data_IF_384537591289
#
_entry.id   IF_384537591289
#
_cell.length_a   1.000
_cell.length_b   1.000
_cell.length_c   1.000
_cell.angle_alpha   90.00
_cell.angle_beta   90.00
_cell.angle_gamma   90.00
#
_symmetry.space_group_name_H-M   'P 1'
#
loop_
_entity.id
_entity.type
_entity.pdbx_description
1 polymer ?
#
# COMPACT_ATOMS: atom_id res chain seq x y z
N UNK A 1 -33.96 1.72 -25.38
CA UNK A 1 -33.87 1.63 -23.45
C UNK A 1 -32.72 2.09 -23.39
N UNK A 2 -31.53 2.56 -22.86
CA UNK A 2 -30.42 2.75 -22.96
C UNK A 2 -30.32 2.45 -21.31
N UNK A 3 -30.07 1.48 -20.60
CA UNK A 3 -29.62 0.78 -19.54
C UNK A 3 -28.73 1.83 -19.11
N UNK A 4 -29.05 3.43 -18.28
CA UNK A 4 -27.85 3.63 -17.53
C UNK A 4 -26.84 2.57 -17.06
N UNK A 5 -25.92 2.58 -16.78
CA UNK A 5 -24.67 2.49 -16.43
C UNK A 5 -24.92 2.53 -14.93
N UNK A 6 -25.18 2.22 -13.87
CA UNK A 6 -24.81 2.18 -12.46
C UNK A 6 -22.86 2.38 -12.47
N UNK A 7 -22.16 3.37 -12.37
CA UNK A 7 -21.09 2.59 -12.23
C UNK A 7 -21.44 3.41 -10.21
N UNK A 8 -21.18 1.82 -9.91
CA UNK A 8 -20.92 2.29 -8.32
C UNK A 8 -19.86 3.02 -7.96
N UNK A 9 -19.75 4.10 -7.74
CA UNK A 9 -18.44 4.93 -7.43
C UNK A 9 -17.45 3.81 -6.60
N UNK A 10 -16.66 3.59 -7.20
CA UNK A 10 -15.77 2.71 -6.21
C UNK A 10 -14.89 3.85 -5.96
N UNK A 11 -15.46 4.03 -4.49
CA UNK A 11 -14.20 4.85 -3.45
C UNK A 11 -13.32 4.36 -2.79
N UNK A 12 -12.83 2.89 -3.06
CA UNK A 12 -11.29 2.39 -2.96
C UNK A 12 -10.51 2.30 -3.69
N UNK A 13 -10.73 2.82 -5.00
CA UNK A 13 -10.43 3.41 -6.23
C UNK A 13 -10.25 4.43 -6.77
N UNK A 14 -10.30 5.77 -5.92
CA UNK A 14 -10.41 7.32 -6.17
C UNK A 14 -9.28 7.46 -6.73
N UNK A 15 -9.22 8.68 -7.23
CA UNK A 15 -8.40 9.93 -7.01
C UNK A 15 -8.62 11.08 -7.22
N UNK A 16 -8.38 12.13 -6.18
CA UNK A 16 -8.74 13.40 -6.67
C UNK A 16 -7.16 13.84 -6.95
N UNK A 17 -7.45 15.57 -6.55
CA UNK A 17 -6.15 16.41 -6.45
C UNK A 17 -5.05 16.33 -5.48
N UNK A 18 -5.65 16.10 -4.72
CA UNK A 18 -5.14 16.20 -3.46
C UNK A 18 -4.68 14.06 -2.98
N UNK A 19 -5.17 13.77 -2.75
CA UNK A 19 -5.20 11.86 -2.44
C UNK A 19 -5.87 11.07 -3.73
N UNK A 20 -5.01 10.37 -3.29
CA UNK A 20 -5.16 8.85 -4.07
C UNK A 20 -5.64 7.74 -3.34
N UNK A 21 -6.74 7.03 -3.52
CA UNK A 21 -7.10 5.90 -2.78
C UNK A 21 -6.36 4.50 -3.26
N UNK A 22 -5.86 3.83 -2.68
CA UNK A 22 -5.87 2.14 -3.43
C UNK A 22 -5.92 1.22 -2.67
N UNK A 23 -7.35 0.40 -2.78
CA UNK A 23 -7.69 -0.80 -2.38
C UNK A 23 -8.03 0.28 -0.37
N UNK A 24 -9.02 0.91 -0.70
CA UNK A 24 -9.88 1.65 0.46
C UNK A 24 -8.05 2.58 1.65
N UNK A 25 -7.42 2.57 1.18
CA UNK A 25 -6.25 3.10 1.85
C UNK A 25 -5.74 4.30 0.97
N UNK A 26 -5.72 5.54 1.59
CA UNK A 26 -5.61 6.78 1.22
C UNK A 26 -4.31 7.16 1.45
N UNK A 27 -3.46 8.24 0.21
CA UNK A 27 -2.15 8.30 0.04
C UNK A 27 -2.45 10.02 -0.37
N UNK A 28 -1.29 10.67 -0.08
CA UNK A 28 -1.17 12.53 -1.51
C UNK A 28 -0.70 11.59 -2.65
N UNK A 29 -1.60 12.38 -3.43
CA UNK A 29 -1.43 11.99 -5.16
C UNK A 29 -0.17 12.17 -5.64
N UNK A 30 0.80 13.07 -5.32
CA UNK A 30 1.65 13.92 -5.31
C UNK A 30 3.42 12.95 -5.38
N UNK A 31 2.82 12.26 -4.17
CA UNK A 31 4.21 11.73 -3.55
C UNK A 31 4.14 10.16 -3.13
N UNK A 32 2.89 9.97 -3.00
CA UNK A 32 2.19 8.47 -2.63
C UNK A 32 2.79 7.81 -1.17
N UNK A 33 2.51 9.14 -0.23
CA UNK A 33 2.79 9.66 0.78
C UNK A 33 1.54 9.34 1.77
N UNK A 34 1.23 8.32 2.77
CA UNK A 34 0.12 8.24 4.22
C UNK A 34 0.24 9.79 4.77
N UNK A 35 1.91 10.01 4.91
CA UNK A 35 2.32 11.56 6.05
C UNK A 35 3.03 12.07 4.86
N UNK A 36 2.56 12.81 4.31
CA UNK A 36 3.07 13.78 3.42
C UNK A 36 4.23 15.14 3.71
N UNK A 37 5.60 15.02 3.81
CA UNK A 37 5.96 16.06 4.64
C UNK A 37 5.96 17.71 3.38
N UNK A 38 5.75 16.93 2.21
CA UNK A 38 5.77 18.21 1.18
C UNK A 38 4.37 18.80 0.80
N UNK A 39 3.00 18.04 1.31
CA UNK A 39 1.82 18.20 1.00
C UNK A 39 1.02 18.34 2.05
N UNK A 40 0.20 18.80 2.48
CA UNK A 40 -0.66 19.45 3.93
C UNK A 40 -1.31 17.98 3.92
N UNK A 41 -0.98 17.05 3.53
CA UNK A 41 -1.86 15.71 3.94
C UNK A 41 -1.71 14.72 4.53
N UNK A 42 -2.10 14.18 5.42
CA UNK A 42 -2.27 13.34 6.36
C UNK A 42 -3.63 12.60 7.10
N UNK A 43 -3.04 11.03 5.73
CA UNK A 43 -3.87 10.47 5.88
C UNK A 43 -4.21 9.10 6.75
N UNK A 44 -2.89 9.07 7.97
CA UNK A 44 -2.67 8.25 9.08
C UNK A 44 -3.94 7.77 9.76
N UNK A 45 -5.14 8.87 10.21
CA UNK A 45 -5.51 8.51 10.97
C UNK A 45 -7.29 7.86 10.44
N UNK A 46 -7.58 8.35 8.60
CA UNK A 46 -8.37 7.19 8.11
C UNK A 46 -7.68 6.06 7.30
N UNK A 47 -6.38 6.22 7.69
CA UNK A 47 -5.94 4.41 7.01
C UNK A 47 -5.97 3.61 8.51
N UNK A 48 -5.44 4.06 9.54
CA UNK A 48 -5.30 3.21 10.75
C UNK A 48 -6.96 2.84 10.74
N UNK A 49 -8.22 3.84 11.09
CA UNK A 49 -9.79 3.60 11.17
C UNK A 49 -9.27 1.70 10.07
N UNK A 50 -9.14 2.11 8.85
CA UNK A 50 -9.31 0.93 8.16
C UNK A 50 -8.27 -0.16 8.79
N UNK A 51 -7.38 0.41 9.17
CA UNK A 51 -6.78 -1.02 9.61
C UNK A 51 -6.85 -1.75 10.87
N UNK A 52 -7.62 -0.37 11.62
CA UNK A 52 -8.35 -1.33 13.08
C UNK A 52 -9.97 -1.89 12.81
N UNK A 53 -10.39 -1.77 11.64
CA UNK A 53 -11.86 -2.18 11.44
C UNK A 53 -11.05 -4.26 10.73
N UNK A 54 -9.97 -3.88 9.95
CA UNK A 54 -9.45 -5.10 9.31
C UNK A 54 -9.00 -5.99 10.60
N UNK A 55 -8.14 -5.40 11.41
CA UNK A 55 -7.48 -6.30 12.61
C UNK A 55 -8.36 -6.70 13.41
N UNK A 56 -9.29 -6.22 13.91
CA UNK A 56 -10.30 -6.59 14.66
C UNK A 56 -11.39 -7.95 13.82
N UNK A 57 -11.62 -7.84 12.64
CA UNK A 57 -11.51 -8.83 12.16
C UNK A 57 -10.93 -10.47 12.02
N UNK A 58 -9.36 -10.09 12.36
CA UNK A 58 -8.66 -11.20 11.71
C UNK A 58 -7.55 -11.51 13.24
N UNK A 59 -7.97 -10.99 14.13
CA UNK A 59 -6.59 -11.47 14.77
C UNK A 59 -7.59 -11.10 16.30
N UNK A 60 -7.18 -11.69 17.20
CA UNK A 60 -8.00 -11.62 18.60
C UNK A 60 -7.79 -9.73 19.26
N UNK A 61 -8.54 -9.88 20.42
CA UNK A 61 -8.03 -8.73 20.93
C UNK A 61 -7.04 -8.37 21.42
N UNK A 62 -6.73 -9.60 22.34
CA UNK A 62 -5.29 -9.83 23.12
C UNK A 62 -4.32 -9.37 22.62
N UNK A 63 -4.10 -9.57 21.67
CA UNK A 63 -2.90 -9.53 20.53
C UNK A 63 -2.82 -8.07 19.79
N UNK A 64 -4.59 -7.69 19.61
CA UNK A 64 -4.05 -6.27 19.29
C UNK A 64 -4.16 -4.88 19.79
N UNK A 65 -4.42 -5.53 21.39
CA UNK A 65 -3.15 -4.63 22.73
C UNK A 65 -2.14 -4.63 22.55
N UNK A 66 -1.79 -6.25 22.24
CA UNK A 66 -0.48 -6.21 22.39
C UNK A 66 0.80 -5.45 21.25
N UNK A 67 0.75 -5.79 19.79
CA UNK A 67 0.66 -5.80 18.91
C UNK A 67 0.35 -4.56 18.08
N UNK A 68 -0.56 -3.88 18.19
CA UNK A 68 -1.12 -3.13 17.33
C UNK A 68 -0.50 -1.55 17.81
N UNK A 69 0.63 -1.29 16.87
CA UNK A 69 1.03 0.12 16.93
C UNK A 69 0.14 1.53 16.87
N UNK A 70 -0.78 1.28 16.41
CA UNK A 70 -1.60 2.52 15.68
C UNK A 70 -0.97 3.79 15.36
N UNK A 71 -0.84 4.76 15.70
CA UNK A 71 -0.89 5.84 15.61
C UNK A 71 1.24 6.01 14.97
N UNK A 72 1.94 5.24 15.99
CA UNK A 72 3.15 4.89 16.23
C UNK A 72 3.94 4.35 15.15
N UNK A 73 2.95 3.21 14.27
CA UNK A 73 3.58 2.72 13.17
C UNK A 73 3.88 3.66 11.92
N UNK A 74 5.04 3.03 11.56
CA UNK A 74 5.42 3.81 10.04
C UNK A 74 4.68 3.74 9.25
N UNK A 75 4.17 5.03 8.81
CA UNK A 75 3.37 5.75 7.77
C UNK A 75 3.64 4.78 6.39
N UNK A 76 2.72 4.53 5.87
CA UNK A 76 2.76 3.87 4.34
C UNK A 76 3.04 4.62 3.03
N UNK A 77 3.54 3.89 2.25
CA UNK A 77 4.11 4.64 1.01
C UNK A 77 3.92 3.70 -0.13
N UNK A 78 3.17 4.36 -1.25
CA UNK A 78 2.83 3.76 -2.92
C UNK A 78 4.20 4.61 -3.49
N UNK A 79 4.88 5.35 -3.18
CA UNK A 79 5.66 6.47 -4.02
C UNK A 79 6.02 5.48 -5.01
N UNK A 80 5.72 6.12 -6.30
CA UNK A 80 6.38 5.35 -7.86
C UNK A 80 5.80 3.60 -8.09
N UNK A 81 4.96 3.53 -7.05
CA UNK A 81 4.37 2.07 -7.06
C UNK A 81 2.44 2.24 -8.16
N UNK A 82 2.52 3.36 -7.82
CA UNK A 82 0.96 3.49 -8.76
C UNK A 82 0.86 4.33 -9.65
N UNK A 83 -0.30 4.30 -11.03
CA UNK A 83 -0.38 5.80 -11.94
C UNK A 83 -1.61 5.69 -12.24
N UNK A 84 -1.75 6.75 -12.61
CA UNK A 84 -3.48 6.56 -13.49
C UNK A 84 -3.83 5.77 -14.39
N UNK A 85 -4.92 5.11 -15.00
CA UNK A 85 -4.51 4.06 -16.01
C UNK A 85 -5.76 4.83 -17.27
N UNK A 86 -5.96 4.35 -18.23
CA UNK A 86 -6.64 4.70 -19.71
C UNK A 86 -8.00 4.55 -18.53
N UNK A 87 -8.47 4.40 -17.83
CA UNK A 87 -9.95 4.05 -17.37
C UNK A 87 -9.92 5.70 -16.36
N UNK A 88 -9.30 5.82 -16.59
CA UNK A 88 -9.23 7.42 -15.24
C UNK A 88 -8.70 6.80 -13.92
N UNK A 89 -9.04 5.94 -13.51
CA UNK A 89 -9.01 5.33 -11.80
C UNK A 89 -7.13 4.95 -11.83
N UNK A 90 -6.84 5.12 -10.50
CA UNK A 90 -5.52 5.02 -10.01
C UNK A 90 -5.27 3.38 -10.05
N UNK A 91 -4.23 2.89 -10.75
CA UNK A 91 -3.66 1.67 -10.82
C UNK A 91 -1.97 1.26 -10.21
N UNK A 92 -2.02 -0.05 -10.00
CA UNK A 92 -0.02 -0.12 -9.78
C UNK A 92 0.44 0.08 -11.50
N UNK A 93 1.68 0.55 -11.23
CA UNK A 93 2.54 0.79 -12.20
C UNK A 93 3.01 -0.38 -12.89
N UNK A 94 3.32 -1.50 -12.38
CA UNK A 94 3.82 -3.06 -12.93
C UNK A 94 2.43 -3.93 -13.84
N UNK A 95 1.26 -4.14 -13.05
CA UNK A 95 0.49 -4.82 -13.35
C UNK A 95 -0.40 -4.28 -14.09
N UNK A 96 -0.54 -2.70 -14.30
CA UNK A 96 -1.31 -1.66 -14.48
C UNK A 96 -2.62 -2.11 -14.13
N UNK A 97 -3.45 -2.61 -13.36
CA UNK A 97 -4.27 -3.18 -12.67
C UNK A 97 -4.72 -2.08 -11.88
N UNK A 98 -6.39 -1.47 -11.45
CA UNK A 98 -7.23 -0.96 -10.80
C UNK A 98 -7.33 -1.51 -9.32
N UNK A 99 -6.53 -1.31 -8.32
CA UNK A 99 -6.83 -2.22 -7.03
C UNK A 99 -5.64 -3.31 -6.92
N UNK A 100 -4.57 -3.55 -7.52
CA UNK A 100 -3.92 -4.67 -7.48
C UNK A 100 -3.70 -5.21 -6.16
N UNK A 101 -4.10 -6.46 -6.24
CA UNK A 101 -4.46 -7.00 -4.65
C UNK A 101 -2.58 -7.76 -4.47
N UNK A 102 -1.81 -7.70 -5.62
CA UNK A 102 -0.24 -8.10 -5.45
C UNK A 102 0.12 -6.83 -4.95
N UNK A 103 0.34 -5.57 -5.51
CA UNK A 103 1.11 -4.77 -5.22
C UNK A 103 0.71 -3.72 -3.88
N UNK A 104 -0.83 -3.75 -3.37
CA UNK A 104 -1.67 -3.33 -2.96
C UNK A 104 -2.48 -4.12 -1.47
N UNK A 105 -1.51 -5.08 -1.33
CA UNK A 105 -2.05 -5.91 -0.34
C UNK A 105 -1.64 -5.67 1.26
N UNK A 106 -2.70 -4.42 1.70
CA UNK A 106 -2.62 -4.10 2.99
C UNK A 106 -2.70 -4.84 4.15
N UNK A 107 -3.64 -5.68 4.04
CA UNK A 107 -3.77 -6.48 4.92
C UNK A 107 -2.66 -8.00 5.33
N UNK A 108 -2.40 -8.21 3.86
CA UNK A 108 -1.08 -8.98 4.22
C UNK A 108 0.24 -8.42 5.05
N UNK A 109 0.38 -7.14 4.50
CA UNK A 109 1.73 -6.33 4.99
C UNK A 109 1.32 -6.13 6.40
N UNK A 110 0.28 -5.65 7.13
CA UNK A 110 -0.18 -5.47 8.06
C UNK A 110 -0.76 -6.57 9.31
N UNK A 111 -0.85 -7.93 8.64
CA UNK A 111 -0.80 -8.89 9.57
C UNK A 111 0.46 -9.18 9.42
N UNK A 112 1.31 -9.65 8.89
CA UNK A 112 2.61 -10.04 8.97
C UNK A 112 3.36 -9.10 9.73
N UNK A 113 3.30 -7.66 10.71
CA UNK A 113 3.64 -6.99 11.31
C UNK A 113 3.15 -7.50 12.71
N UNK A 114 1.71 -7.38 12.48
CA UNK A 114 1.04 -7.88 14.16
C UNK A 114 1.68 -9.06 14.30
N UNK A 115 1.53 -10.11 13.31
CA UNK A 115 1.34 -11.70 13.81
C UNK A 115 3.06 -11.80 14.10
N UNK A 116 3.68 -10.89 13.58
CA UNK A 116 5.57 -11.32 14.23
C UNK A 116 6.08 -12.35 12.63
N UNK A 117 5.40 -11.82 11.68
CA UNK A 117 5.92 -12.69 10.24
C UNK A 117 7.00 -12.28 9.77
N UNK A 118 7.79 -13.59 9.95
CA UNK A 118 9.47 -13.59 9.87
C UNK A 118 9.65 -12.86 9.03
N UNK A 119 10.81 -11.88 9.21
CA UNK A 119 11.84 -10.96 7.92
C UNK A 119 11.77 -11.65 7.26
N UNK A 120 11.35 -11.65 6.01
CA UNK A 120 11.52 -12.64 4.49
C UNK A 120 13.26 -12.52 4.15
N UNK A 121 14.23 -13.49 4.98
CA UNK A 121 14.97 -13.74 4.36
C UNK A 121 15.71 -12.79 3.22
N UNK A 122 16.78 -11.99 3.12
CA UNK A 122 17.72 -11.22 1.93
C UNK A 122 18.14 -12.05 1.65
N UNK A 123 17.72 -12.77 0.37
CA UNK A 123 18.82 -12.92 -0.38
C UNK A 123 19.78 -12.53 -1.01
N UNK A 124 20.74 -12.71 -0.49
CA UNK A 124 22.12 -11.84 -0.96
C UNK A 124 22.71 -12.26 -2.22
N UNK A 125 22.07 -11.73 -3.32
CA UNK A 125 22.96 -12.18 -4.86
C UNK A 125 23.98 -11.94 -4.99
N UNK A 126 24.91 -12.52 -4.08
CA UNK A 126 25.98 -12.65 -4.52
C UNK A 126 26.75 -12.69 -6.06
N UNK A 127 26.38 -11.56 -6.59
CA UNK A 127 26.62 -11.66 -8.52
C UNK A 127 28.00 -11.31 -8.84
N UNK A 128 28.98 -12.17 -9.09
CA UNK A 128 30.14 -12.09 -9.84
C UNK A 128 31.20 -11.46 -9.83
N UNK A 129 32.38 -11.45 -9.05
CA UNK A 129 33.70 -10.98 -9.25
C UNK A 129 34.35 -12.26 -9.32
N UNK A 130 34.66 -12.87 -10.66
CA UNK A 130 35.67 -13.84 -10.84
C UNK A 130 35.65 -13.53 -12.57
N UNK A 131 36.15 -12.50 -13.08
CA UNK A 131 36.81 -12.19 -14.27
C UNK A 131 37.87 -11.09 -13.85
N UNK A 132 39.14 -11.04 -13.50
CA UNK A 132 40.17 -10.23 -13.65
C UNK A 132 41.36 -10.58 -13.09
N UNK A 133 41.66 -11.97 -12.99
CA UNK A 133 42.93 -12.28 -13.59
C UNK A 133 43.67 -13.14 -14.37
N UNK A 134 43.52 -12.55 -15.63
CA UNK A 134 44.41 -13.11 -16.43
C UNK A 134 44.77 -11.87 -17.47
N UNK A 135 45.47 -11.20 -16.69
CA UNK A 135 46.71 -10.48 -17.03
C UNK A 135 47.50 -10.10 -16.23
N UNK A 136 48.80 -10.35 -16.02
CA UNK A 136 50.28 -10.42 -16.05
C UNK A 136 51.12 -11.70 -16.36
#
# INVERSE_FOLDING_TARGET
MNESCFNEDDYDNAMDIYSVTLNGFSFCTRHGLELCYRCPTDNRACNNIMVMDMLHEQVSEDILEEKWEGDERSPFTVALQWTRLPSGKPGCVIHRTVGCKQCFNWEEKILNVVQGGRKPRKIHNRKARERKDMLH
#
